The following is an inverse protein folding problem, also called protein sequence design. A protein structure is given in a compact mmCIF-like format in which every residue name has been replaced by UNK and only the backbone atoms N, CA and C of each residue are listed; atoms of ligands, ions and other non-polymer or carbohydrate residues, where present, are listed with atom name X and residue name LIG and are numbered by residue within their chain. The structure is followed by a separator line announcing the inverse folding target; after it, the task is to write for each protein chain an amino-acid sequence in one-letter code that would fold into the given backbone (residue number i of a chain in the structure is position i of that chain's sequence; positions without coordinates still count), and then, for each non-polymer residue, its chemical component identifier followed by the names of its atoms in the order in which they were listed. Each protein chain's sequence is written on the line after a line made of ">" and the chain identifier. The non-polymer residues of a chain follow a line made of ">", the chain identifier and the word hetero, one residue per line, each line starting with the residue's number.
data_IF_911395970472
#
_entry.id   IF_911395970472
#
_cell.length_a   1.000
_cell.length_b   1.000
_cell.length_c   1.000
_cell.angle_alpha   90.00
_cell.angle_beta   90.00
_cell.angle_gamma   90.00
#
_symmetry.space_group_name_H-M   'P 1'
#
loop_
_entity.id
_entity.type
_entity.pdbx_description
1 polymer ?
#
# COMPACT_ATOMS: atom_id res chain seq x y z
N UNK A 1 -0.22 -70.51 -25.20
CA UNK A 1 -0.17 -68.83 -26.04
C UNK A 1 0.57 -68.34 -24.51
N UNK A 2 1.93 -67.38 -24.64
CA UNK A 2 2.74 -66.75 -23.58
C UNK A 2 1.62 -66.43 -22.49
N UNK A 3 2.43 -66.56 -20.99
CA UNK A 3 2.79 -66.17 -20.28
C UNK A 3 3.63 -64.58 -20.36
N UNK A 4 3.29 -63.76 -19.56
CA UNK A 4 4.13 -62.31 -19.19
C UNK A 4 3.93 -61.91 -17.84
N UNK A 5 4.79 -62.13 -17.02
CA UNK A 5 5.37 -61.69 -15.78
C UNK A 5 5.13 -60.25 -15.76
N UNK A 6 4.22 -59.06 -15.22
CA UNK A 6 4.99 -57.92 -14.71
C UNK A 6 5.74 -57.62 -13.37
N UNK A 7 6.64 -58.00 -13.29
CA UNK A 7 7.80 -57.28 -12.14
C UNK A 7 8.07 -55.75 -11.58
N UNK A 8 7.01 -56.68 -9.99
CA UNK A 8 7.63 -55.19 -9.31
C UNK A 8 8.78 -54.70 -8.61
N UNK A 9 8.35 -53.44 -8.96
CA UNK A 9 9.48 -52.38 -8.04
C UNK A 9 8.96 -51.54 -7.31
N UNK A 10 9.07 -51.85 -5.75
CA UNK A 10 8.72 -50.99 -4.96
C UNK A 10 9.96 -50.40 -4.66
N UNK A 11 9.86 -48.78 -4.96
CA UNK A 11 10.83 -47.75 -4.48
C UNK A 11 10.33 -47.45 -3.29
N UNK A 12 11.14 -47.95 -2.18
CA UNK A 12 10.98 -47.49 -0.55
C UNK A 12 11.97 -46.50 0.19
N UNK A 13 11.33 -44.88 0.46
CA UNK A 13 11.85 -44.36 1.42
C UNK A 13 13.41 -44.32 1.97
N UNK A 14 13.88 -42.45 2.24
CA UNK A 14 14.71 -42.22 2.97
C UNK A 14 14.49 -40.82 3.18
N UNK A 15 13.61 -40.06 4.08
CA UNK A 15 14.21 -39.02 4.96
C UNK A 15 15.38 -38.39 4.36
N UNK A 16 14.73 -36.52 4.43
CA UNK A 16 15.62 -35.98 5.82
C UNK A 16 14.95 -34.70 5.70
N UNK A 17 13.61 -34.22 7.14
CA UNK A 17 13.12 -33.26 7.28
C UNK A 17 14.84 -32.75 7.78
N UNK A 18 14.85 -31.45 7.12
CA UNK A 18 15.78 -29.84 8.00
C UNK A 18 14.68 -28.98 8.11
N UNK A 19 13.96 -29.36 9.97
CA UNK A 19 13.13 -28.11 10.11
C UNK A 19 14.35 -27.44 11.14
N UNK A 20 14.56 -25.79 10.46
CA UNK A 20 15.82 -25.09 11.43
C UNK A 20 14.93 -24.19 12.04
N UNK A 21 14.09 -25.15 13.23
CA UNK A 21 13.38 -24.05 14.32
C UNK A 21 14.18 -23.57 15.03
N UNK A 22 14.21 -21.71 14.94
CA UNK A 22 15.41 -21.25 16.21
C UNK A 22 14.32 -20.92 17.01
N UNK A 23 13.70 -21.46 18.11
CA UNK A 23 13.02 -21.03 19.32
C UNK A 23 14.39 -20.80 20.53
N UNK A 24 14.92 -19.62 20.51
CA UNK A 24 15.33 -18.73 21.18
C UNK A 24 16.15 -18.03 21.26
N UNK A 25 15.14 -16.68 21.06
CA UNK A 25 14.98 -15.51 21.61
C UNK A 25 13.54 -15.12 22.25
N UNK A 26 13.25 -15.86 23.22
CA UNK A 26 12.10 -14.97 23.80
C UNK A 26 12.42 -15.66 25.63
N UNK A 27 12.64 -14.73 26.80
CA UNK A 27 12.86 -14.06 27.60
C UNK A 27 13.96 -13.55 27.74
N UNK A 28 14.24 -12.33 27.72
CA UNK A 28 14.66 -11.64 28.95
C UNK A 28 13.66 -10.27 29.50
N UNK A 29 12.85 -9.83 30.67
CA UNK A 29 12.10 -9.00 30.71
C UNK A 29 13.03 -7.42 31.84
N UNK A 30 12.83 -6.57 31.57
CA UNK A 30 12.96 -5.37 32.10
C UNK A 30 14.32 -4.58 32.13
N UNK A 31 14.35 -3.78 31.90
CA UNK A 31 15.16 -2.65 32.29
C UNK A 31 14.78 -1.25 31.84
N UNK A 32 13.82 -0.88 32.63
CA UNK A 32 13.26 0.46 32.54
C UNK A 32 14.24 1.43 32.96
N UNK A 33 15.27 2.80 32.52
CA UNK A 33 15.68 3.93 32.86
C UNK A 33 15.42 5.03 32.03
N UNK A 34 15.30 6.03 32.34
CA UNK A 34 15.34 7.27 31.36
C UNK A 34 16.56 7.62 31.90
N UNK A 35 17.75 8.26 31.08
CA UNK A 35 18.94 9.48 31.47
C UNK A 35 18.37 10.66 31.32
N UNK A 36 18.43 11.56 32.15
CA UNK A 36 18.33 13.01 32.05
C UNK A 36 19.47 13.52 32.98
N UNK A 37 20.43 14.47 33.24
CA UNK A 37 21.28 14.97 33.16
C UNK A 37 22.35 15.06 32.68
N UNK A 38 23.64 15.79 32.78
CA UNK A 38 23.65 17.54 32.75
C UNK A 38 25.33 17.64 32.45
N UNK A 39 25.40 18.93 32.25
CA UNK A 39 26.51 19.77 32.45
C UNK A 39 26.33 21.08 31.36
N UNK A 40 26.49 22.28 32.30
CA UNK A 40 26.85 23.86 31.80
C UNK A 40 28.26 23.85 32.00
N UNK A 41 28.74 24.73 31.58
CA UNK A 41 28.96 26.50 32.29
C UNK A 41 28.56 27.12 31.56
N UNK A 42 27.96 28.46 31.95
CA UNK A 42 27.76 29.52 33.12
C UNK A 42 29.33 30.38 32.36
N UNK A 43 28.86 32.08 32.77
CA UNK A 43 27.93 32.94 33.43
C UNK A 43 28.07 34.41 32.69
N UNK A 44 27.55 34.95 31.86
CA UNK A 44 26.84 35.63 32.97
C UNK A 44 27.37 37.83 32.22
N UNK A 45 26.40 38.41 33.14
CA UNK A 45 26.28 40.06 32.51
C UNK A 45 25.38 40.11 31.63
N UNK A 46 24.32 40.91 32.03
CA UNK A 46 23.59 42.72 32.46
C UNK A 46 23.69 43.45 31.41
N UNK A 47 23.05 44.17 31.30
CA UNK A 47 22.11 45.46 31.44
C UNK A 47 22.30 46.42 30.34
N UNK A 48 21.31 46.73 29.64
CA UNK A 48 20.83 48.09 29.12
C UNK A 48 21.41 49.28 28.16
N UNK A 49 20.46 49.80 27.55
CA UNK A 49 20.91 50.83 26.09
C UNK A 49 21.31 52.28 26.91
N UNK A 50 21.91 53.06 25.81
CA UNK A 50 21.32 54.08 24.37
C UNK A 50 22.46 54.32 23.15
N UNK A 51 21.52 54.47 22.07
CA UNK A 51 21.66 55.42 21.28
C UNK A 51 22.53 56.60 20.87
N UNK A 52 23.26 56.12 19.60
CA UNK A 52 23.47 57.73 18.84
C UNK A 52 23.33 57.35 17.63
N UNK A 53 22.84 58.65 16.27
CA UNK A 53 22.48 58.33 15.36
C UNK A 53 23.79 58.41 14.24
N UNK A 54 23.48 57.70 12.97
CA UNK A 54 23.37 58.26 11.71
C UNK A 54 24.45 58.75 10.55
N UNK A 55 24.13 58.83 9.46
CA UNK A 55 23.45 58.40 8.38
C UNK A 55 24.69 58.18 6.94
N UNK A 56 24.58 57.05 6.19
CA UNK A 56 24.58 57.00 5.11
C UNK A 56 23.22 56.69 4.18
N UNK A 57 22.68 57.65 3.37
CA UNK A 57 22.18 57.98 2.01
C UNK A 57 22.96 57.13 0.95
N UNK A 58 21.86 55.82 0.12
CA UNK A 58 22.39 55.38 -0.90
C UNK A 58 20.82 54.31 -1.35
N UNK A 59 19.89 55.31 -2.07
CA UNK A 59 19.11 54.54 -3.48
C UNK A 59 19.02 53.58 -3.45
N UNK A 60 17.26 53.80 -2.91
CA UNK A 60 16.39 52.03 -3.50
C UNK A 60 16.81 51.96 -5.16
N UNK A 61 16.56 50.48 -5.12
CA UNK A 61 14.88 50.48 -5.95
C UNK A 61 14.62 48.94 -5.92
N UNK A 62 13.09 49.50 -6.03
CA UNK A 62 11.55 48.55 -5.86
C UNK A 62 12.29 47.38 -7.07
N UNK A 63 11.98 46.18 -6.34
CA UNK A 63 11.88 44.85 -7.51
C UNK A 63 10.97 44.11 -6.39
N UNK A 64 10.01 44.05 -6.31
CA UNK A 64 9.88 42.48 -6.27
C UNK A 64 9.88 41.35 -6.09
N UNK A 65 9.84 41.23 -4.84
CA UNK A 65 9.98 39.44 -4.65
C UNK A 65 8.79 38.60 -4.56
N UNK A 66 8.60 38.21 -5.89
CA UNK A 66 7.44 36.88 -5.63
C UNK A 66 7.85 35.95 -4.39
N UNK A 67 6.69 35.78 -3.50
CA UNK A 67 6.57 34.52 -2.19
C UNK A 67 6.44 33.22 -3.72
N UNK A 68 6.85 32.73 -3.12
CA UNK A 68 7.06 31.09 -3.81
C UNK A 68 5.87 30.55 -4.22
N UNK A 69 5.68 30.30 -5.43
CA UNK A 69 3.68 29.97 -5.79
C UNK A 69 3.73 28.68 -5.33
N UNK A 70 2.95 28.64 -4.27
CA UNK A 70 1.82 27.32 -3.87
C UNK A 70 1.55 26.59 -4.62
N UNK A 71 2.07 25.09 -3.58
CA UNK A 71 2.04 23.67 -4.83
C UNK A 71 1.35 23.35 -5.79
N UNK A 72 2.03 23.71 -6.87
CA UNK A 72 0.54 23.46 -8.30
C UNK A 72 -0.01 21.91 -8.13
N UNK A 73 -1.18 22.45 -8.27
CA UNK A 73 -1.99 21.40 -8.43
C UNK A 73 -1.87 20.57 -9.88
N UNK A 74 -1.07 19.13 -10.11
CA UNK A 74 -1.07 18.83 -11.57
C UNK A 74 -2.32 18.98 -12.41
N UNK A 75 -1.53 19.76 -13.34
CA UNK A 75 -3.02 19.80 -14.64
C UNK A 75 -3.86 18.58 -14.82
N UNK A 76 -4.97 18.66 -15.04
CA UNK A 76 -5.93 17.66 -15.49
C UNK A 76 -5.32 16.62 -16.79
N UNK A 77 -5.21 17.41 -17.43
CA UNK A 77 -4.35 16.61 -18.65
C UNK A 77 -3.41 15.82 -18.64
N UNK A 78 -2.39 15.98 -17.57
CA UNK A 78 -1.07 14.96 -17.47
C UNK A 78 -1.31 13.93 -16.68
N UNK A 79 -2.96 13.69 -15.49
CA UNK A 79 -3.43 12.82 -14.92
C UNK A 79 -4.11 11.72 -15.96
N UNK A 80 -4.42 12.44 -16.99
CA UNK A 80 -5.73 11.81 -18.18
C UNK A 80 -4.65 11.05 -18.98
N UNK A 81 -3.34 11.31 -19.45
CA UNK A 81 -2.73 10.69 -20.13
C UNK A 81 -1.46 10.03 -19.35
N UNK A 82 -1.35 10.18 -18.32
CA UNK A 82 -1.14 8.63 -17.37
C UNK A 82 -2.38 7.62 -17.57
N UNK A 83 -3.05 7.90 -17.42
CA UNK A 83 -4.31 6.93 -16.70
C UNK A 83 -4.46 5.51 -18.40
N UNK A 84 -4.38 6.80 -19.87
CA UNK A 84 -4.44 6.39 -20.97
C UNK A 84 -3.25 5.29 -21.03
N UNK A 85 -2.29 5.58 -20.99
CA UNK A 85 -1.23 4.81 -21.21
C UNK A 85 -1.12 3.66 -20.24
N UNK A 86 -1.97 3.53 -18.88
CA UNK A 86 -2.00 2.36 -17.78
C UNK A 86 -2.98 1.15 -18.35
N UNK A 87 -1.98 0.50 -18.07
CA UNK A 87 -1.75 -1.27 -18.39
C UNK A 87 -2.29 -2.28 -17.28
N UNK A 88 -3.58 -2.20 -16.42
CA UNK A 88 -3.50 -2.68 -15.50
C UNK A 88 -3.72 -4.30 -15.23
N UNK A 89 -2.88 -5.53 -14.62
CA UNK A 89 -2.99 -7.18 -14.40
C UNK A 89 -3.34 -6.64 -13.11
N UNK A 90 -4.42 -7.63 -12.38
CA UNK A 90 -4.70 -7.80 -11.31
C UNK A 90 -4.37 -9.13 -11.19
N UNK A 91 -3.80 -9.03 -10.14
CA UNK A 91 -3.13 -10.78 -9.98
C UNK A 91 -4.11 -11.58 -8.68
N UNK A 92 -3.67 -12.46 -8.09
CA UNK A 92 -4.74 -13.12 -7.59
C UNK A 92 -4.67 -12.63 -6.56
N UNK A 93 -5.76 -13.10 -5.67
CA UNK A 93 -5.93 -12.34 -3.99
C UNK A 93 -6.01 -13.28 -3.36
N UNK A 94 -4.61 -12.72 -2.17
CA UNK A 94 -4.43 -13.38 -1.26
C UNK A 94 -5.22 -13.55 -0.28
N UNK A 95 -5.52 -14.28 0.89
CA UNK A 95 -5.52 -14.29 2.25
C UNK A 95 -7.27 -14.38 2.10
N UNK A 96 -8.51 -13.83 1.13
CA UNK A 96 -9.50 -14.27 0.55
C UNK A 96 -10.40 -15.02 -0.11
N UNK A 97 -11.52 -15.52 0.87
CA UNK A 97 -12.28 -17.01 -0.07
C UNK A 97 -12.30 -16.11 -1.01
N UNK A 98 -12.68 -17.38 -2.05
CA UNK A 98 -12.99 -16.90 -3.80
C UNK A 98 -14.47 -16.32 -3.88
N UNK A 99 -15.26 -16.92 -2.63
CA UNK A 99 -17.01 -15.95 -2.85
C UNK A 99 -16.43 -14.30 -2.28
N UNK A 100 -15.94 -14.46 -1.23
CA UNK A 100 -15.34 -12.76 -0.95
C UNK A 100 -14.72 -12.13 -2.25
N UNK A 101 -13.73 -12.85 -2.81
CA UNK A 101 -12.85 -12.22 -4.02
C UNK A 101 -13.65 -11.83 -4.81
N UNK A 102 -14.72 -12.73 -5.81
CA UNK A 102 -15.35 -12.45 -6.75
C UNK A 102 -15.27 -10.97 -7.00
N UNK A 103 -16.89 -10.53 -6.36
CA UNK A 103 -17.42 -9.49 -6.38
C UNK A 103 -16.50 -8.11 -5.96
N UNK A 104 -14.93 -8.02 -5.49
CA UNK A 104 -13.85 -7.75 -5.59
C UNK A 104 -13.28 -7.49 -6.76
N UNK A 105 -13.35 -8.57 -7.70
CA UNK A 105 -12.60 -8.45 -8.89
C UNK A 105 -13.17 -8.00 -10.23
N UNK A 106 -14.45 -8.53 -9.97
CA UNK A 106 -15.29 -7.78 -11.07
C UNK A 106 -15.61 -6.65 -11.03
N UNK A 107 -15.68 -5.56 -9.06
CA UNK A 107 -15.79 -4.48 -9.28
C UNK A 107 -14.71 -3.66 -9.64
N UNK A 108 -13.37 -3.80 -9.22
CA UNK A 108 -11.95 -3.54 -9.67
C UNK A 108 -12.03 -3.49 -11.15
N UNK A 109 -12.31 -4.53 -11.88
CA UNK A 109 -11.93 -4.35 -13.25
C UNK A 109 -13.34 -3.44 -14.16
N UNK A 110 -14.31 -3.20 -13.30
CA UNK A 110 -15.59 -2.34 -13.73
C UNK A 110 -15.33 -0.93 -13.58
N UNK A 111 -14.83 -0.90 -12.41
CA UNK A 111 -14.11 0.61 -12.31
C UNK A 111 -13.19 0.85 -12.89
N UNK A 112 -11.93 0.20 -13.07
CA UNK A 112 -10.44 0.51 -13.57
C UNK A 112 -11.22 0.89 -15.39
N UNK A 113 -11.80 0.39 -15.79
CA UNK A 113 -13.09 0.40 -17.41
C UNK A 113 -13.33 1.73 -17.31
N UNK A 114 -14.24 1.93 -16.58
CA UNK A 114 -15.16 3.51 -16.30
C UNK A 114 -13.79 4.34 -15.70
N UNK A 115 -12.46 4.36 -15.53
CA UNK A 115 -11.65 5.16 -15.25
C UNK A 115 -11.26 5.11 -16.53
N UNK A 116 -10.85 4.89 -17.63
CA UNK A 116 -10.36 4.55 -18.66
C UNK A 116 -8.70 3.93 -18.82
N UNK A 117 -9.16 3.29 -18.00
CA UNK A 117 -7.53 2.79 -17.53
C UNK A 117 -8.01 0.89 -18.32
N UNK A 118 -6.76 0.53 -19.68
CA UNK A 118 -6.63 -0.89 -19.90
C UNK A 118 -6.60 -1.95 -19.21
N UNK A 119 -7.48 -3.13 -19.40
CA UNK A 119 -6.91 -4.62 -18.67
C UNK A 119 -5.95 -5.32 -19.64
N UNK A 120 -4.60 -5.74 -19.13
CA UNK A 120 -3.79 -6.62 -19.76
C UNK A 120 -4.73 -7.92 -19.61
N UNK A 121 -5.13 -7.93 -19.24
CA UNK A 121 -5.81 -10.11 -19.48
C UNK A 121 -6.78 -10.09 -20.07
N UNK A 122 -7.11 -8.97 -21.52
CA UNK A 122 -8.33 -9.16 -22.29
C UNK A 122 -7.47 -9.01 -24.08
N UNK A 123 -7.13 -8.59 -23.89
CA UNK A 123 -6.43 -9.03 -25.22
C UNK A 123 -4.32 -8.85 -25.56
N UNK A 124 -4.41 -10.25 -24.83
CA UNK A 124 -2.34 -10.07 -25.03
C UNK A 124 -1.86 -9.22 -24.78
N UNK A 125 -1.69 -8.54 -23.59
CA UNK A 125 -1.46 -7.09 -23.91
C UNK A 125 -0.43 -7.06 -22.31
N UNK A 126 1.20 -6.63 -22.75
CA UNK A 126 2.04 -6.76 -21.74
C UNK A 126 1.44 -5.84 -20.63
N UNK A 127 1.47 -6.11 -18.65
CA UNK A 127 0.99 -4.99 -18.11
C UNK A 127 1.88 -3.83 -17.97
N UNK A 128 1.80 -2.89 -18.04
CA UNK A 128 2.50 -1.75 -17.11
C UNK A 128 2.39 -1.33 -15.41
N UNK A 129 0.89 -2.03 -14.82
CA UNK A 129 1.29 -2.73 -14.03
C UNK A 129 0.79 -3.36 -13.39
N UNK A 130 1.15 -4.20 -12.46
CA UNK A 130 0.39 -5.26 -11.61
C UNK A 130 0.22 -5.53 -10.20
N UNK A 131 -1.57 -5.43 -9.76
CA UNK A 131 -1.87 -4.94 -8.90
C UNK A 131 -1.96 -6.54 -7.97
N UNK A 132 -0.68 -6.39 -6.87
CA UNK A 132 -1.61 -7.53 -5.88
C UNK A 132 -1.84 -7.24 -4.84
N UNK A 133 -3.18 -7.98 -4.48
CA UNK A 133 -3.76 -7.81 -2.89
C UNK A 133 -3.54 -9.17 -2.34
N UNK A 134 -3.77 -8.49 -0.89
CA UNK A 134 -3.58 -9.26 0.74
C UNK A 134 -4.67 -8.85 1.26
N UNK A 135 -5.16 -9.58 2.10
CA UNK A 135 -6.40 -9.10 2.94
C UNK A 135 -6.49 -10.56 3.87
N UNK A 136 -7.25 -9.52 5.36
CA UNK A 136 -7.12 -10.28 6.44
C UNK A 136 -8.63 -9.91 6.71
N UNK A 137 -9.53 -10.70 7.12
CA UNK A 137 -10.59 -10.31 8.16
C UNK A 137 -10.55 -10.24 9.94
N UNK A 138 -11.10 -9.45 10.24
CA UNK A 138 -11.52 -9.50 12.12
C UNK A 138 -12.66 -8.74 12.19
N UNK A 139 -13.11 -10.36 12.78
CA UNK A 139 -14.77 -10.17 13.02
C UNK A 139 -14.75 -9.66 14.47
N UNK A 140 -15.93 -8.44 15.11
CA UNK A 140 -15.50 -7.90 16.64
C UNK A 140 -17.20 -7.14 16.57
N UNK A 141 -18.32 -8.43 17.64
CA UNK A 141 -19.55 -8.75 17.60
C UNK A 141 -20.73 -8.83 16.70
N UNK A 142 -21.25 -7.83 16.39
CA UNK A 142 -21.84 -7.52 14.80
C UNK A 142 -20.97 -6.58 13.96
N UNK A 143 -19.95 -6.25 13.97
CA UNK A 143 -19.31 -5.72 13.04
C UNK A 143 -18.05 -6.95 12.12
N UNK A 144 -17.86 -6.75 11.22
CA UNK A 144 -16.49 -7.65 10.43
C UNK A 144 -15.74 -6.13 9.77
N UNK A 145 -14.19 -6.55 9.77
CA UNK A 145 -13.59 -5.61 9.28
C UNK A 145 -13.10 -6.37 8.38
N UNK A 146 -12.35 -5.60 7.17
CA UNK A 146 -11.61 -6.23 6.45
C UNK A 146 -10.85 -5.32 6.47
N UNK A 147 -9.10 -6.13 6.23
CA UNK A 147 -7.91 -5.11 6.26
C UNK A 147 -7.19 -5.98 4.72
N UNK A 148 -6.59 -4.58 4.00
CA UNK A 148 -6.37 -4.38 2.77
C UNK A 148 -5.10 -3.95 2.67
N UNK A 149 -4.20 -4.74 1.93
CA UNK A 149 -3.39 -3.81 1.46
C UNK A 149 -2.73 -4.57 -0.32
N UNK A 150 -3.00 -3.64 -1.00
CA UNK A 150 -2.39 -3.84 -2.83
C UNK A 150 -1.01 -2.95 -2.76
N UNK A 151 -0.34 -3.71 -3.23
CA UNK A 151 0.73 -3.69 -3.76
C UNK A 151 1.28 -3.62 -5.19
N UNK A 152 1.56 -2.21 -5.95
CA UNK A 152 1.98 -2.05 -6.88
C UNK A 152 2.96 -2.38 -7.88
N UNK A 153 3.23 -3.19 -8.35
CA UNK A 153 4.35 -3.35 -9.26
C UNK A 153 4.66 -2.90 -10.74
N UNK A 154 5.98 -2.84 -11.21
CA UNK A 154 6.29 -2.53 -13.18
C UNK A 154 6.19 -3.99 -13.65
N UNK A 155 6.32 -4.16 -14.94
CA UNK A 155 6.99 -5.27 -15.42
C UNK A 155 7.97 -5.71 -14.74
N UNK A 156 9.07 -5.41 -14.72
CA UNK A 156 10.30 -5.69 -13.88
C UNK A 156 10.41 -6.44 -12.92
N UNK A 157 9.05 -6.32 -12.04
CA UNK A 157 8.82 -6.45 -10.67
C UNK A 157 9.03 -5.70 -9.34
N UNK A 158 9.24 -4.41 -10.05
CA UNK A 158 9.91 -3.46 -9.20
C UNK A 158 8.54 -2.75 -8.43
N UNK A 159 8.38 -3.01 -6.91
CA UNK A 159 7.49 -2.47 -6.22
C UNK A 159 7.76 -1.01 -6.15
N UNK A 160 6.44 -0.59 -7.00
CA UNK A 160 6.57 1.12 -7.38
C UNK A 160 5.84 1.93 -6.31
N UNK A 161 4.55 1.16 -5.82
CA UNK A 161 3.40 2.01 -4.46
C UNK A 161 2.96 0.98 -4.15
N UNK A 162 2.37 1.30 -2.81
CA UNK A 162 1.56 0.53 -1.60
C UNK A 162 -0.04 1.22 -1.43
N UNK A 163 -0.81 0.75 -1.95
CA UNK A 163 -2.04 1.04 -1.11
C UNK A 163 -2.61 0.26 0.15
N UNK A 164 -3.13 0.62 1.37
CA UNK A 164 -3.52 0.40 1.87
C UNK A 164 -4.97 0.65 2.83
N UNK A 165 -5.23 -0.23 3.71
CA UNK A 165 -6.28 0.24 3.98
C UNK A 165 -7.61 -0.52 5.24
N UNK A 166 -8.65 -0.66 5.50
CA UNK A 166 -9.80 -1.07 5.83
C UNK A 166 -10.95 -1.33 5.83
N UNK A 167 -11.88 -1.81 5.56
CA UNK A 167 -13.35 -1.34 5.43
C UNK A 167 -14.08 -2.26 6.87
N UNK A 168 -14.63 -1.63 7.74
CA UNK A 168 -15.63 -2.00 8.80
C UNK A 168 -16.89 -1.99 7.82
N UNK A 169 -17.60 -2.32 8.32
CA UNK A 169 -19.32 -3.04 7.84
C UNK A 169 -19.93 -3.90 8.86
N UNK A 170 -21.13 -3.90 9.35
CA UNK A 170 -21.95 -5.00 9.40
C UNK A 170 -22.03 -6.26 9.03
N UNK A 171 -21.82 -7.20 9.98
CA UNK A 171 -21.48 -8.63 9.73
C UNK A 171 -23.12 -9.04 9.34
N UNK A 172 -22.82 -9.87 8.12
CA UNK A 172 -24.22 -10.79 7.43
C UNK A 172 -23.97 -12.41 7.67
N UNK A 173 -25.52 -12.58 7.58
CA UNK A 173 -25.07 -14.55 7.73
C UNK A 173 -24.84 -15.00 8.96
N UNK A 174 -24.65 -13.96 9.87
CA UNK A 174 -24.42 -14.47 11.21
C UNK A 174 -23.16 -15.42 11.39
N UNK A 175 -22.12 -15.61 10.41
CA UNK A 175 -20.90 -16.03 10.51
C UNK A 175 -19.82 -15.60 11.07
N UNK A 176 -18.58 -15.52 10.71
CA UNK A 176 -17.38 -15.12 11.15
C UNK A 176 -16.50 -14.92 10.02
N UNK A 177 -15.75 -13.94 10.17
CA UNK A 177 -14.34 -14.23 9.34
C UNK A 177 -15.04 -13.50 7.59
N UNK A 178 -14.69 -14.47 6.65
CA UNK A 178 -15.18 -13.91 5.32
C UNK A 178 -16.33 -14.05 5.09
N UNK A 179 -17.32 -15.61 5.79
CA UNK A 179 -18.15 -15.34 5.18
C UNK A 179 -19.36 -14.72 6.03
N UNK A 180 -19.03 -13.69 6.53
CA UNK A 180 -19.76 -12.09 7.51
C UNK A 180 -19.56 -11.10 6.56
N UNK A 181 -19.07 -11.34 5.84
CA UNK A 181 -18.18 -10.27 4.74
C UNK A 181 -19.63 -10.11 3.95
N UNK A 182 -20.13 -8.84 3.49
CA UNK A 182 -21.21 -8.56 2.54
C UNK A 182 -20.38 -8.01 1.30
N UNK A 183 -20.87 -8.60 0.03
CA UNK A 183 -20.53 -8.35 -1.19
C UNK A 183 -20.25 -6.52 -1.33
N UNK A 184 -21.11 -6.32 -0.93
CA UNK A 184 -20.98 -4.80 -1.31
C UNK A 184 -19.97 -3.91 -0.70
N UNK A 185 -19.47 -4.48 0.49
CA UNK A 185 -18.03 -4.26 1.33
C UNK A 185 -16.99 -4.44 0.44
N UNK A 186 -16.63 -5.55 -0.19
CA UNK A 186 -15.53 -5.82 -1.35
C UNK A 186 -16.01 -5.03 -2.33
N UNK A 187 -16.97 -4.32 -2.58
CA UNK A 187 -17.18 -3.45 -4.08
C UNK A 187 -16.71 -2.22 -3.63
N UNK A 188 -16.98 -1.67 -2.10
CA UNK A 188 -16.50 -0.82 -1.76
C UNK A 188 -14.89 -0.37 -1.52
N UNK A 189 -14.49 -1.53 -1.33
CA UNK A 189 -12.88 -1.62 -1.30
C UNK A 189 -12.26 -1.42 -2.74
N UNK A 190 -12.82 -2.10 -3.72
CA UNK A 190 -12.42 -1.96 -5.31
C UNK A 190 -12.88 -0.58 -5.67
N UNK A 191 -13.78 0.00 -5.26
CA UNK A 191 -13.86 1.68 -5.31
C UNK A 191 -12.88 2.20 -5.20
N UNK A 192 -12.61 2.38 -3.78
CA UNK A 192 -11.96 3.03 -2.90
C UNK A 192 -10.18 2.85 -3.60
N UNK A 193 -9.80 1.56 -3.71
CA UNK A 193 -8.92 1.16 -4.62
C UNK A 193 -8.42 1.76 -6.18
N UNK A 194 -9.67 1.96 -6.96
CA UNK A 194 -9.37 2.07 -8.11
C UNK A 194 -8.90 3.97 -8.09
N UNK A 195 -10.09 4.62 -6.89
CA UNK A 195 -9.83 5.92 -6.90
C UNK A 195 -8.32 6.31 -6.35
N UNK A 196 -7.75 5.74 -5.51
CA UNK A 196 -6.57 5.57 -4.99
C UNK A 196 -5.48 5.41 -6.05
N UNK A 197 -5.53 4.64 -6.65
CA UNK A 197 -4.95 3.59 -7.94
C UNK A 197 -4.53 5.04 -9.10
N UNK A 198 -5.75 5.53 -9.41
CA UNK A 198 -5.64 6.98 -10.26
C UNK A 198 -5.22 7.54 -9.76
N UNK A 199 -5.47 8.01 -8.13
CA UNK A 199 -4.74 9.26 -7.54
C UNK A 199 -3.43 9.80 -8.14
N UNK A 200 -2.71 8.22 -7.72
CA UNK A 200 -1.37 8.18 -7.27
C UNK A 200 -0.76 7.92 -8.96
N UNK A 201 -1.47 7.77 -10.06
CA UNK A 201 -1.08 7.80 -11.02
C UNK A 201 -0.63 9.16 -11.57
N UNK A 202 -2.07 10.31 -11.23
CA UNK A 202 -2.06 11.27 -11.53
C UNK A 202 -1.14 12.32 -11.04
N UNK A 203 -0.20 11.98 -9.75
CA UNK A 203 0.51 12.25 -8.98
C UNK A 203 2.02 12.01 -8.84
N UNK A 204 1.98 10.91 -9.53
CA UNK A 204 3.48 10.19 -9.54
C UNK A 204 3.53 10.02 -11.02
N UNK A 205 3.01 10.27 -11.67
CA UNK A 205 3.31 10.06 -13.37
C UNK A 205 4.65 11.40 -13.18
N UNK A 206 5.70 11.43 -12.81
CA UNK A 206 6.82 12.40 -13.14
C UNK A 206 7.98 11.37 -13.10
#
# INVERSE_FOLDING_TARGET
>A
MRRSHVTTVSLLAALALAACTNAKDVLEPSAIAPQSTQSLPGAGGAATPPSTAAPSSGTAPTADTAQPPAAAAVPPAKSAAAIARTRLQVAPIVGASVEAATPLTAELQTRARQRGITLAGSTDQTPTHVLKGYFSTMTEGKDTTVIYVWDIYDPAGNRLHRINGQQKAPSVGGGEGWAAVAPATMQAIADQTIDQFVTWLGGGAG
#
